data_IF_356874543556
#
_entry.id   IF_356874543556
#
_cell.length_a   1.000
_cell.length_b   1.000
_cell.length_c   1.000
_cell.angle_alpha   90.00
_cell.angle_beta   90.00
_cell.angle_gamma   90.00
#
_symmetry.space_group_name_H-M   'P 1'
#
loop_
_entity.id
_entity.type
_entity.pdbx_description
1 polymer ?
#
# COMPACT_ATOMS: atom_id res chain seq x y z
N UNK A 1 50.55 -37.16 38.16
CA UNK A 1 50.27 -36.18 36.97
C UNK A 1 49.07 -36.46 36.64
N UNK A 2 48.24 -35.39 36.77
CA UNK A 2 47.26 -35.48 36.40
C UNK A 2 46.92 -34.19 35.37
N UNK A 3 46.44 -34.86 33.95
CA UNK A 3 46.70 -33.65 33.17
C UNK A 3 45.01 -32.90 33.24
N UNK A 4 44.82 -31.80 33.00
CA UNK A 4 43.32 -30.90 33.15
C UNK A 4 43.38 -30.68 31.61
N UNK A 5 42.46 -31.24 30.85
CA UNK A 5 41.84 -30.89 29.56
C UNK A 5 41.03 -29.80 29.71
N UNK A 6 41.49 -28.28 28.81
CA UNK A 6 40.70 -27.88 29.00
C UNK A 6 39.94 -27.64 27.36
N UNK A 7 38.88 -27.57 27.91
CA UNK A 7 37.95 -27.37 26.82
C UNK A 7 37.95 -25.86 26.48
N UNK A 8 37.83 -25.28 24.95
CA UNK A 8 37.82 -24.00 24.53
C UNK A 8 36.50 -24.60 23.60
N UNK A 9 35.72 -24.05 24.22
CA UNK A 9 34.09 -24.11 23.52
C UNK A 9 34.76 -22.58 22.37
N UNK A 10 34.55 -22.73 21.35
CA UNK A 10 34.35 -21.66 20.49
C UNK A 10 33.01 -21.53 20.45
N UNK A 11 32.66 -20.44 20.70
CA UNK A 11 31.11 -19.93 20.37
C UNK A 11 30.98 -18.84 18.89
N UNK A 12 30.59 -19.94 17.88
CA UNK A 12 30.37 -19.27 17.05
C UNK A 12 29.49 -17.99 16.65
N UNK A 13 30.05 -17.22 16.63
CA UNK A 13 28.50 -16.08 16.54
C UNK A 13 28.37 -15.77 15.53
N UNK A 14 27.47 -16.22 14.93
CA UNK A 14 26.71 -15.86 13.39
C UNK A 14 26.32 -14.87 13.83
N UNK A 15 27.02 -13.74 13.37
CA UNK A 15 26.17 -12.22 13.26
C UNK A 15 25.67 -13.01 11.91
N UNK A 16 24.40 -13.01 11.47
CA UNK A 16 23.06 -12.48 10.75
C UNK A 16 23.67 -10.99 10.45
N UNK A 17 23.79 -10.76 9.74
CA UNK A 17 24.31 -9.67 8.65
C UNK A 17 22.35 -9.43 8.19
N UNK A 18 21.98 -8.23 8.86
CA UNK A 18 20.32 -7.92 8.45
C UNK A 18 20.88 -6.95 6.56
N UNK A 19 21.34 -8.11 5.83
CA UNK A 19 21.09 -6.98 4.47
C UNK A 19 19.52 -6.90 4.45
N UNK A 20 19.82 -5.25 4.01
CA UNK A 20 19.00 -4.64 3.33
C UNK A 20 17.78 -5.30 2.44
N UNK A 21 16.99 -5.54 2.67
CA UNK A 21 16.05 -6.23 1.22
C UNK A 21 15.66 -5.09 0.78
N UNK A 22 16.22 -5.43 -0.85
CA UNK A 22 16.12 -4.24 -1.81
C UNK A 22 14.90 -5.16 -2.78
N UNK A 23 13.66 -5.38 -2.93
CA UNK A 23 13.28 -5.89 -4.07
C UNK A 23 12.37 -4.40 -4.62
N UNK A 24 12.37 -5.09 -6.10
CA UNK A 24 11.59 -3.93 -6.96
C UNK A 24 10.59 -4.63 -8.45
N UNK A 25 9.29 -4.40 -8.15
CA UNK A 25 8.60 -4.75 -9.30
C UNK A 25 8.45 -3.97 -10.24
N UNK A 26 9.03 -4.49 -11.48
CA UNK A 26 8.83 -3.70 -12.82
C UNK A 26 8.06 -4.18 -13.75
N UNK A 27 6.80 -4.74 -13.12
CA UNK A 27 5.95 -5.75 -14.51
C UNK A 27 6.36 -6.36 -15.18
N UNK A 28 7.27 -6.27 -15.69
CA UNK A 28 7.94 -7.18 -16.87
C UNK A 28 7.09 -8.46 -16.91
N UNK A 29 7.28 -8.99 -15.48
CA UNK A 29 6.40 -10.14 -15.19
C UNK A 29 5.68 -9.93 -13.90
N UNK A 30 4.67 -10.98 -13.54
CA UNK A 30 3.78 -10.89 -11.89
C UNK A 30 4.77 -11.18 -11.00
N UNK A 31 5.87 -11.14 -10.60
CA UNK A 31 7.17 -11.53 -9.86
C UNK A 31 6.66 -11.68 -8.41
N UNK A 32 5.47 -10.68 -7.72
CA UNK A 32 4.80 -11.04 -6.40
C UNK A 32 3.42 -11.38 -6.87
N UNK A 33 3.35 -11.75 -7.32
CA UNK A 33 2.19 -12.52 -7.59
C UNK A 33 0.79 -11.79 -7.25
N UNK A 34 0.33 -10.47 -8.03
CA UNK A 34 -0.03 -9.53 -7.92
C UNK A 34 -1.71 -10.09 -8.55
N UNK A 35 -2.34 -9.62 -7.66
CA UNK A 35 -3.93 -10.23 -7.86
C UNK A 35 -4.23 -9.65 -9.04
N UNK A 36 -4.17 -10.35 -10.72
CA UNK A 36 -4.51 -9.79 -11.42
C UNK A 36 -6.69 -10.20 -11.51
N UNK A 37 -7.14 -9.17 -12.32
CA UNK A 37 -8.45 -9.44 -12.08
C UNK A 37 -8.67 -8.88 -13.58
N UNK A 38 -9.08 -9.33 -14.93
CA UNK A 38 -9.35 -9.55 -16.22
C UNK A 38 -11.42 -9.58 -16.36
N UNK A 39 -11.60 -9.73 -15.39
CA UNK A 39 -13.21 -10.04 -15.66
C UNK A 39 -13.92 -8.57 -15.50
N UNK A 40 -15.07 -8.60 -16.42
CA UNK A 40 -15.87 -7.34 -16.30
C UNK A 40 -17.19 -8.06 -15.07
N UNK A 41 -17.04 -7.15 -14.15
CA UNK A 41 -18.20 -7.50 -13.33
C UNK A 41 -18.11 -7.28 -11.57
N UNK A 42 -16.68 -7.08 -11.86
CA UNK A 42 -16.02 -6.94 -10.56
C UNK A 42 -15.67 -5.36 -9.41
N UNK A 43 -16.32 -4.48 -10.41
CA UNK A 43 -16.57 -3.36 -9.88
C UNK A 43 -15.00 -2.82 -10.71
N UNK A 44 -14.05 -3.47 -11.00
CA UNK A 44 -13.12 -2.83 -11.72
C UNK A 44 -12.36 -4.02 -12.32
N UNK A 45 -10.72 -4.00 -12.73
CA UNK A 45 -9.86 -4.99 -13.35
C UNK A 45 -8.62 -4.55 -13.17
N UNK A 46 -7.95 -5.49 -12.77
CA UNK A 46 -6.29 -4.90 -12.60
C UNK A 46 -4.94 -6.25 -13.99
N UNK A 47 -4.79 -5.89 -14.97
CA UNK A 47 -3.97 -6.20 -15.98
C UNK A 47 -2.44 -5.76 -15.77
N UNK A 48 -1.06 -6.92 -15.73
CA UNK A 48 0.05 -6.73 -16.18
C UNK A 48 0.17 -7.08 -17.13
N UNK A 49 0.21 -5.66 -17.95
CA UNK A 49 1.23 -5.84 -19.34
C UNK A 49 1.74 -4.88 -19.84
N UNK A 50 3.26 -4.87 -20.76
CA UNK A 50 4.23 -3.71 -21.36
C UNK A 50 4.79 -3.16 -20.30
N UNK A 51 5.27 -3.90 -18.85
CA UNK A 51 6.20 -3.29 -17.91
C UNK A 51 5.16 -2.64 -17.28
N UNK A 52 4.06 -2.39 -17.19
CA UNK A 52 2.79 -1.47 -16.06
C UNK A 52 2.03 -2.22 -15.05
N UNK A 53 1.61 -2.49 -14.12
CA UNK A 53 0.26 -2.72 -13.94
C UNK A 53 -0.80 -1.40 -13.62
N UNK A 54 -1.77 -1.82 -14.71
CA UNK A 54 -3.18 -1.20 -15.34
C UNK A 54 -3.96 -1.58 -14.37
N UNK A 55 -4.50 -0.41 -13.46
CA UNK A 55 -5.72 -1.21 -12.43
C UNK A 55 -6.95 0.13 -13.23
N UNK A 56 -7.99 -0.55 -13.43
CA UNK A 56 -9.45 0.14 -13.59
C UNK A 56 -10.54 0.02 -12.92
N UNK A 57 -11.16 0.73 -12.13
CA UNK A 57 -12.94 0.99 -11.46
C UNK A 57 -14.07 1.72 -11.90
N UNK A 58 -14.72 1.11 -12.35
CA UNK A 58 -16.14 1.48 -12.88
C UNK A 58 -17.23 1.41 -12.02
N UNK A 59 -17.88 2.87 -11.43
CA UNK A 59 -18.58 2.94 -10.81
C UNK A 59 -18.88 4.19 -9.96
N UNK A 60 -20.05 4.56 -9.39
CA UNK A 60 -20.33 5.70 -9.21
C UNK A 60 -21.06 5.93 -7.78
N UNK A 61 -20.54 5.02 -6.92
CA UNK A 61 -21.09 4.64 -5.79
C UNK A 61 -20.68 5.63 -4.52
N UNK A 62 -21.50 6.00 -3.45
CA UNK A 62 -20.81 6.96 -2.60
C UNK A 62 -20.09 6.71 -1.90
N UNK A 63 -18.98 6.95 -1.99
CA UNK A 63 -17.83 6.81 -0.87
C UNK A 63 -18.36 6.71 0.28
N UNK A 64 -18.85 8.42 0.89
CA UNK A 64 -19.06 8.68 2.24
C UNK A 64 -20.44 7.60 2.68
N UNK A 65 -21.53 6.50 1.97
CA UNK A 65 -22.21 5.72 2.69
C UNK A 65 -20.85 4.60 3.51
N UNK A 66 -20.34 4.38 2.56
CA UNK A 66 -19.37 2.99 3.47
C UNK A 66 -18.54 3.68 4.62
N UNK A 67 -17.94 4.98 4.88
CA UNK A 67 -17.61 5.95 5.64
C UNK A 67 -18.67 5.81 6.97
N UNK A 68 -19.70 6.47 6.51
CA UNK A 68 -20.88 6.25 7.65
C UNK A 68 -21.50 4.63 8.17
N UNK A 69 -20.55 3.82 7.79
CA UNK A 69 -20.94 2.20 8.34
C UNK A 69 -21.67 1.75 7.87
N UNK A 70 -21.86 2.11 6.24
CA UNK A 70 -22.47 0.94 5.55
C UNK A 70 -21.39 0.37 4.67
N UNK A 71 -21.62 -1.25 4.43
CA UNK A 71 -20.78 -2.26 3.73
C UNK A 71 -20.51 -1.39 2.41
N UNK A 72 -18.93 -1.76 2.33
CA UNK A 72 -18.23 -1.33 0.93
C UNK A 72 -19.24 -2.19 0.18
N UNK A 73 -20.24 -1.72 -0.76
CA UNK A 73 -21.01 -2.69 -1.87
C UNK A 73 -19.88 -3.88 -2.65
N UNK A 74 -19.63 -4.49 -3.48
CA UNK A 74 -18.62 -5.17 -4.40
C UNK A 74 -18.64 -4.48 -5.16
N UNK A 75 -19.32 -3.20 -5.95
CA UNK A 75 -19.55 -2.24 -7.17
C UNK A 75 -18.76 -1.38 -6.52
N UNK A 76 -18.37 -0.33 -5.69
CA UNK A 76 -18.30 0.96 -5.19
C UNK A 76 -16.37 1.31 -5.04
N UNK A 77 -15.74 -0.01 -4.60
CA UNK A 77 -13.83 0.21 -5.28
C UNK A 77 -13.51 -0.89 -5.56
N UNK A 78 -12.17 -0.81 -6.06
CA UNK A 78 -11.75 -2.06 -6.41
C UNK A 78 -10.21 -1.69 -5.95
N UNK A 79 -9.69 -3.15 -5.56
CA UNK A 79 -8.22 -3.36 -4.74
C UNK A 79 -7.91 -4.39 -5.39
N UNK A 80 -6.13 -4.09 -5.50
CA UNK A 80 -5.27 -4.72 -6.59
C UNK A 80 -3.66 -4.64 -5.37
N UNK A 81 -3.79 -5.87 -5.00
CA UNK A 81 -3.06 -6.39 -4.32
C UNK A 81 -1.79 -7.47 -4.22
N UNK A 82 -0.72 -7.39 -3.75
CA UNK A 82 0.01 -8.60 -3.64
C UNK A 82 0.73 -8.91 -2.25
N UNK A 83 1.53 -9.75 -2.14
CA UNK A 83 2.75 -9.96 -0.47
C UNK A 83 3.72 -9.44 -0.52
N UNK A 84 3.69 -8.29 -0.22
CA UNK A 84 4.89 -7.50 0.06
C UNK A 84 6.22 -8.33 0.88
N UNK A 85 7.86 -8.03 0.05
CA UNK A 85 8.63 -8.74 0.53
C UNK A 85 9.35 -8.12 1.47
N UNK A 86 8.49 -7.60 3.05
CA UNK A 86 8.88 -7.10 3.75
C UNK A 86 8.42 -7.50 5.44
N UNK A 87 9.24 -7.71 6.41
CA UNK A 87 9.21 -7.72 7.73
C UNK A 87 8.42 -6.22 8.03
N UNK A 88 7.00 -6.24 8.27
CA UNK A 88 6.07 -5.24 8.24
C UNK A 88 6.67 -4.65 10.09
N UNK A 89 7.32 -5.95 11.09
CA UNK A 89 7.41 -5.07 11.89
C UNK A 89 9.04 -4.15 12.38
N UNK A 90 9.50 -3.94 11.70
CA UNK A 90 10.66 -3.65 11.28
C UNK A 90 10.58 -2.05 10.77
N UNK A 91 11.43 -0.90 10.71
CA UNK A 91 11.28 -0.07 10.03
C UNK A 91 11.51 -0.44 8.34
N UNK A 92 10.43 0.46 7.58
CA UNK A 92 10.83 0.05 5.82
C UNK A 92 10.39 1.33 5.47
N UNK A 93 10.16 0.99 4.11
CA UNK A 93 9.60 2.62 3.21
C UNK A 93 9.47 1.18 1.64
N UNK A 94 8.28 1.85 1.07
CA UNK A 94 7.70 1.25 -0.25
C UNK A 94 7.51 2.78 -0.97
N UNK A 95 8.13 2.88 -2.03
CA UNK A 95 8.20 3.64 -3.11
C UNK A 95 7.42 3.25 -4.57
N UNK A 96 6.63 4.22 -5.35
CA UNK A 96 6.10 3.61 -6.28
C UNK A 96 5.81 4.72 -7.23
N UNK A 97 6.01 4.55 -8.53
CA UNK A 97 5.65 5.59 -9.58
C UNK A 97 4.04 5.21 -10.24
N UNK A 98 3.50 6.24 -10.17
CA UNK A 98 2.16 6.34 -10.57
C UNK A 98 1.45 6.76 -11.43
N UNK A 99 0.46 6.71 -12.67
CA UNK A 99 0.16 7.84 -13.35
C UNK A 99 -1.52 7.75 -13.15
N UNK A 100 -1.87 9.02 -12.27
CA UNK A 100 -3.69 8.90 -12.26
C UNK A 100 -4.23 9.61 -12.87
N UNK A 101 -5.86 9.06 -12.80
CA UNK A 101 -7.00 9.66 -13.82
C UNK A 101 -7.57 11.16 -13.26
N UNK A 102 -8.37 11.64 -13.27
CA UNK A 102 -8.55 13.03 -13.07
C UNK A 102 -9.37 12.03 -11.11
N UNK A 103 -9.00 13.05 -10.39
CA UNK A 103 -9.78 12.88 -8.66
C UNK A 103 -10.76 14.34 -8.85
N UNK A 104 -11.41 13.88 -8.10
CA UNK A 104 -12.19 14.89 -7.83
C UNK A 104 -12.70 13.92 -6.37
N UNK A 105 -14.48 14.26 -5.67
CA UNK A 105 -15.13 13.79 -4.84
C UNK A 105 -15.62 12.55 -5.07
N UNK A 106 -15.86 12.50 -6.05
CA UNK A 106 -16.67 10.95 -7.00
C UNK A 106 -15.48 10.06 -7.06
N UNK A 107 -14.07 10.30 -7.30
CA UNK A 107 -12.95 9.64 -7.62
C UNK A 107 -11.85 9.26 -6.89
N UNK A 108 -11.43 8.73 -6.08
CA UNK A 108 -10.30 8.79 -5.00
C UNK A 108 -8.90 7.18 -5.49
N UNK A 109 -8.39 7.76 -5.05
CA UNK A 109 -6.82 6.47 -5.49
C UNK A 109 -5.95 6.69 -4.15
N UNK A 110 -5.42 5.71 -3.64
CA UNK A 110 -4.78 5.63 -3.03
C UNK A 110 -3.61 3.96 -2.48
N UNK A 111 -2.84 4.02 -1.28
CA UNK A 111 -2.43 2.52 -1.39
C UNK A 111 -2.76 1.85 0.12
N UNK A 112 -3.15 0.78 -1.00
CA UNK A 112 -3.23 -0.55 0.63
C UNK A 112 -2.04 -0.92 1.68
N UNK A 113 -1.84 -1.41 2.42
CA UNK A 113 -1.38 -1.86 3.14
C UNK A 113 -2.11 -2.42 4.76
N UNK A 114 -1.13 -3.38 5.23
CA UNK A 114 -1.75 -4.39 6.42
C UNK A 114 -2.62 -4.66 5.63
N UNK A 115 -2.70 -5.21 4.48
CA UNK A 115 -3.93 -6.43 4.12
C UNK A 115 -3.93 -7.44 3.81
N UNK A 116 -5.25 -8.17 4.23
CA UNK A 116 -5.25 -9.22 4.54
C UNK A 116 -5.97 -9.70 3.26
N UNK A 117 -7.77 -9.28 3.79
CA UNK A 117 -8.40 -9.65 2.32
C UNK A 117 -9.21 -7.73 2.40
N UNK A 118 -10.36 -7.91 1.79
CA UNK A 118 -11.01 -6.51 1.13
C UNK A 118 -11.60 -6.63 2.79
N UNK A 119 -12.15 -7.42 3.90
CA UNK A 119 -12.73 -6.75 4.83
C UNK A 119 -11.45 -6.18 6.40
N UNK A 120 -10.29 -6.16 6.21
CA UNK A 120 -9.10 -6.22 6.41
C UNK A 120 -8.02 -5.76 6.44
N UNK A 121 -7.78 -4.46 6.15
CA UNK A 121 -6.78 -3.90 5.38
C UNK A 121 -6.80 -2.30 6.21
N UNK A 122 -5.54 -1.26 5.93
CA UNK A 122 -5.50 -0.08 5.82
C UNK A 122 -5.15 0.63 5.09
N UNK A 123 -5.45 1.80 4.55
CA UNK A 123 -5.48 2.22 3.42
C UNK A 123 -4.85 3.90 4.03
N UNK A 124 -4.38 4.71 3.31
CA UNK A 124 -4.26 6.08 2.74
C UNK A 124 -4.89 6.48 1.79
N UNK A 125 -5.82 6.80 0.95
CA UNK A 125 -7.13 7.43 0.38
C UNK A 125 -6.75 8.83 -0.05
N UNK A 126 -6.74 8.93 -1.40
CA UNK A 126 -7.07 10.36 -1.17
C UNK A 126 -7.94 11.16 -2.65
N UNK A 127 -7.72 12.14 -2.89
CA UNK A 127 -8.96 12.79 -4.28
C UNK A 127 -8.21 14.32 -4.14
N UNK A 128 -8.17 15.61 -4.71
CA UNK A 128 -8.63 16.41 -5.01
C UNK A 128 -8.19 17.56 -3.71
N UNK A 129 -9.25 17.47 -2.30
CA UNK A 129 -8.88 18.17 -1.70
C UNK A 129 -8.79 17.68 -0.19
N UNK A 130 -8.45 16.36 0.22
CA UNK A 130 -8.27 15.67 1.05
C UNK A 130 -7.60 14.42 1.13
N UNK A 131 -7.05 14.09 2.02
CA UNK A 131 -6.49 12.52 2.22
C UNK A 131 -6.72 11.86 3.37
N UNK A 132 -7.65 10.92 3.28
CA UNK A 132 -7.88 10.02 4.64
C UNK A 132 -6.84 8.63 4.99
N UNK A 133 -6.45 8.71 6.19
CA UNK A 133 -5.92 7.41 6.87
C UNK A 133 -7.37 6.69 7.19
N UNK A 134 -7.75 5.39 6.67
CA UNK A 134 -8.74 4.58 6.93
C UNK A 134 -8.68 3.10 7.56
N UNK A 135 -8.97 2.37 7.91
CA UNK A 135 -8.89 1.16 8.84
C UNK A 135 -10.00 0.47 8.44
N UNK A 136 -10.33 -0.67 7.86
CA UNK A 136 -10.95 -1.85 7.97
C UNK A 136 -10.84 -2.89 8.57
N UNK A 137 -11.66 -3.53 9.45
CA UNK A 137 -11.50 -4.61 10.20
C UNK A 137 -12.76 -5.60 10.11
N UNK A 138 -12.62 -6.75 9.90
CA UNK A 138 -14.13 -7.91 10.07
C UNK A 138 -14.95 -6.85 9.14
N UNK A 139 -15.03 -6.53 7.44
CA UNK A 139 -15.97 -5.66 6.66
C UNK A 139 -16.55 -4.17 7.60
N UNK A 140 -15.74 -3.71 8.70
CA UNK A 140 -15.81 -2.54 9.53
C UNK A 140 -15.07 -1.90 9.71
N UNK A 141 -15.59 -0.40 9.00
CA UNK A 141 -14.87 0.55 9.48
C UNK A 141 -14.54 0.82 10.58
N UNK A 142 -13.38 0.90 11.63
CA UNK A 142 -12.52 1.08 12.93
C UNK A 142 -12.09 2.24 13.17
N UNK A 143 -11.60 3.48 12.01
CA UNK A 143 -11.45 4.43 12.57
C UNK A 143 -11.22 4.88 10.90
N UNK A 144 -10.62 6.22 10.74
CA UNK A 144 -10.24 7.47 10.25
C UNK A 144 -9.39 8.59 10.99
N UNK A 145 -8.81 8.67 9.82
CA UNK A 145 -7.74 10.43 10.19
C UNK A 145 -7.80 11.44 9.07
N UNK A 146 -8.47 11.93 8.83
CA UNK A 146 -8.80 13.06 7.70
C UNK A 146 -7.59 14.26 7.68
N UNK A 147 -7.44 14.98 6.66
CA UNK A 147 -6.61 16.20 6.52
C UNK A 147 -6.68 16.43 5.03
N UNK A 148 -7.00 18.01 5.22
CA UNK A 148 -7.18 18.62 4.22
C UNK A 148 -5.86 19.15 3.06
N UNK A 149 -5.42 18.50 2.10
CA UNK A 149 -4.18 18.96 0.97
C UNK A 149 -4.36 19.42 0.37
N UNK A 150 -3.32 21.04 0.14
CA UNK A 150 -3.25 21.75 -0.76
C UNK A 150 -2.17 21.57 -1.90
N UNK A 151 -3.07 20.85 -2.58
CA UNK A 151 -2.37 19.88 -4.05
C UNK A 151 -1.46 21.26 -4.85
N UNK A 152 -0.48 21.15 -5.39
CA UNK A 152 0.04 22.15 -6.04
C UNK A 152 -0.78 22.33 -7.28
N UNK A 153 -1.09 23.93 -7.81
CA UNK A 153 -2.03 24.00 -8.65
C UNK A 153 -1.07 23.18 -10.34
N UNK A 154 0.12 22.77 -10.22
CA UNK A 154 0.42 22.32 -11.18
C UNK A 154 1.02 20.46 -10.99
N UNK A 155 -0.54 19.68 -10.26
CA UNK A 155 -0.51 18.22 -9.72
C UNK A 155 0.03 17.88 -10.79
N UNK A 156 0.96 16.80 -11.53
CA UNK A 156 1.01 16.27 -12.59
C UNK A 156 0.21 14.74 -12.52
N UNK A 157 -0.06 14.11 -13.06
CA UNK A 157 -0.58 13.10 -13.48
C UNK A 157 0.29 11.91 -12.79
N UNK A 158 1.64 12.16 -13.42
CA UNK A 158 2.40 11.14 -12.89
C UNK A 158 3.24 11.80 -11.53
N UNK A 159 2.89 10.62 -10.52
CA UNK A 159 3.58 11.14 -9.12
C UNK A 159 4.48 10.08 -8.89
N UNK A 160 4.75 10.43 -7.42
CA UNK A 160 5.59 9.14 -6.76
C UNK A 160 5.15 8.90 -5.41
N UNK A 161 4.65 7.95 -5.17
CA UNK A 161 4.07 7.73 -4.10
C UNK A 161 4.91 7.40 -2.97
N UNK A 162 5.03 7.22 -1.74
CA UNK A 162 5.85 6.79 -0.84
C UNK A 162 5.50 6.87 0.68
N UNK A 163 5.50 5.38 1.50
CA UNK A 163 4.60 4.86 2.56
C UNK A 163 6.29 4.54 3.45
N UNK A 164 6.21 5.27 3.86
CA UNK A 164 7.42 4.60 5.59
C UNK A 164 6.35 4.48 6.83
N UNK A 165 8.27 3.50 7.24
CA UNK A 165 7.29 3.70 8.63
C UNK A 165 8.90 3.36 9.76
N UNK A 166 9.06 4.55 10.50
CA UNK A 166 9.97 4.30 10.82
C UNK A 166 10.28 3.51 12.43
N UNK A 167 9.37 2.85 12.78
CA UNK A 167 8.47 1.67 13.80
C UNK A 167 8.16 2.63 14.83
N UNK A 168 7.74 3.95 14.68
CA UNK A 168 6.91 5.05 15.45
C UNK A 168 5.61 5.65 14.59
N UNK A 169 5.85 5.99 13.73
CA UNK A 169 4.88 6.26 12.43
C UNK A 169 4.81 6.05 11.26
N UNK A 170 3.65 5.96 10.45
CA UNK A 170 3.74 5.53 9.03
C UNK A 170 3.11 7.28 8.52
N UNK A 171 4.17 7.60 7.71
CA UNK A 171 3.98 8.62 6.73
C UNK A 171 3.78 8.43 5.37
N UNK A 172 3.48 9.19 4.49
CA UNK A 172 2.60 8.91 3.30
C UNK A 172 2.88 10.37 2.76
N UNK A 173 3.69 10.20 1.28
CA UNK A 173 3.95 11.27 0.87
C UNK A 173 3.75 10.90 -0.72
N UNK A 174 3.53 12.36 -1.30
CA UNK A 174 3.24 12.45 -2.66
C UNK A 174 4.42 13.31 -3.06
N UNK A 175 5.55 12.66 -4.61
CA UNK A 175 5.82 13.39 -4.89
C UNK A 175 7.30 14.23 -3.90
N UNK A 176 7.50 13.70 -2.36
CA UNK A 176 8.51 14.22 -1.40
C UNK A 176 7.59 15.16 -0.57
N UNK A 177 6.77 15.42 -0.90
CA UNK A 177 5.88 16.24 0.07
C UNK A 177 5.09 15.60 1.72
N UNK A 178 5.04 15.37 2.22
CA UNK A 178 5.01 14.71 3.37
C UNK A 178 3.04 15.57 3.63
N UNK A 179 2.17 13.99 3.17
CA UNK A 179 0.57 14.37 2.91
C UNK A 179 0.25 14.27 4.12
N UNK A 180 0.55 13.15 4.40
CA UNK A 180 -0.13 12.90 6.28
C UNK A 180 1.08 11.68 6.83
N UNK A 181 0.65 11.88 7.91
CA UNK A 181 1.59 11.14 9.32
C UNK A 181 0.51 10.54 10.31
N UNK A 182 0.59 9.22 10.94
CA UNK A 182 -0.49 9.05 11.60
C UNK A 182 0.95 8.34 12.63
N UNK A 183 0.34 7.99 14.16
CA UNK A 183 1.34 6.89 15.24
C UNK A 183 1.05 5.36 14.21
N UNK A 184 2.61 4.55 14.24
CA UNK A 184 2.61 3.37 13.73
C UNK A 184 1.63 2.47 14.70
N UNK A 185 0.77 1.76 14.27
CA UNK A 185 0.06 0.36 14.93
C UNK A 185 0.86 -0.41 14.36
N UNK A 186 1.13 -1.44 14.89
CA UNK A 186 1.88 -2.66 14.84
C UNK A 186 0.78 -3.58 13.39
N UNK A 187 1.58 -3.67 12.15
CA UNK A 187 0.77 -4.37 11.32
C UNK A 187 0.84 -6.00 11.69
N UNK A 188 -0.32 -6.67 11.31
CA UNK A 188 -0.48 -8.14 11.20
C UNK A 188 0.28 -8.66 9.89
N UNK A 189 -0.16 -7.42 8.70
CA UNK A 189 0.03 -8.40 7.58
C UNK A 189 0.94 -7.52 6.65
N UNK A 190 1.67 -8.51 5.91
CA UNK A 190 2.27 -7.90 4.45
C UNK A 190 2.13 -7.44 3.15
N UNK A 191 0.53 -7.76 3.25
CA UNK A 191 -0.10 -7.39 2.21
C UNK A 191 -0.33 -5.56 1.74
N UNK A 192 0.23 -5.49 0.21
CA UNK A 192 0.51 -4.05 0.51
C UNK A 192 0.16 -4.22 -1.42
N UNK A 193 -0.70 -2.99 -1.75
CA UNK A 193 -1.47 -3.14 -2.66
C UNK A 193 -1.99 -1.39 -3.20
N UNK A 194 -2.93 -1.36 -3.72
CA UNK A 194 -3.56 -0.25 -4.45
C UNK A 194 -5.05 -0.07 -4.21
N UNK A 195 -5.76 0.80 -4.30
CA UNK A 195 -6.98 1.22 -4.07
C UNK A 195 -7.80 2.39 -5.14
N UNK A 196 -8.42 1.75 -5.67
CA UNK A 196 -9.80 3.02 -6.47
C UNK A 196 -10.88 3.18 -6.09
N UNK A 197 -11.63 3.94 -6.54
CA UNK A 197 -13.25 4.23 -6.17
C UNK A 197 -13.81 5.32 -7.13
N UNK A 198 -14.55 4.75 -7.67
CA UNK A 198 -15.67 5.68 -8.76
C UNK A 198 -14.83 5.26 -10.15
N UNK A 199 -14.91 6.51 -11.54
CA UNK A 199 -14.61 5.54 -12.48
C UNK A 199 -13.19 5.95 -12.62
N UNK A 200 -12.67 5.19 -12.42
CA UNK A 200 -11.00 5.97 -11.93
C UNK A 200 -9.71 4.75 -12.97
N UNK A 201 -8.57 5.41 -13.25
CA UNK A 201 -7.47 4.15 -14.09
C UNK A 201 -6.17 4.87 -13.21
N UNK A 202 -5.40 3.89 -12.49
CA UNK A 202 -4.21 4.36 -12.19
C UNK A 202 -3.12 3.02 -12.85
N UNK A 203 -2.18 3.45 -13.29
CA UNK A 203 -0.88 3.24 -13.75
C UNK A 203 0.03 3.10 -13.37
N UNK A 204 0.70 2.02 -12.59
CA UNK A 204 1.70 1.73 -11.79
C UNK A 204 2.50 1.47 -12.57
N UNK A 205 4.45 2.24 -12.69
CA UNK A 205 5.41 1.96 -13.38
C UNK A 205 6.62 0.41 -12.77
N UNK A 206 6.38 1.11 -11.88
CA UNK A 206 7.13 0.35 -10.20
C UNK A 206 6.55 0.43 -9.09
N UNK A 207 6.96 -0.77 -8.88
CA UNK A 207 7.47 -0.39 -6.89
C UNK A 207 8.44 -1.26 -6.48
N UNK A 208 9.05 -0.21 -5.28
CA UNK A 208 10.02 -0.64 -4.55
C UNK A 208 10.32 -1.02 -3.29
N UNK A 209 10.52 -1.86 -2.70
CA UNK A 209 10.58 -2.17 -1.29
C UNK A 209 11.79 -2.33 -0.98
N UNK A 210 12.13 -1.22 0.50
CA UNK A 210 13.20 -1.15 1.34
C UNK A 210 12.83 -1.56 2.81
N UNK A 211 14.20 -2.69 2.76
CA UNK A 211 14.06 -2.88 4.41
C UNK A 211 15.68 -2.52 4.71
#
# INVERSE_FOLDING_TARGET
>A
MKAKRLFVVAALICATSANAQNVKETFDSNSLDWNECATEGHGGKSIIDKGVLTITSEGANKFWSAMAGTQIGENTCFTCSCYAPLNVQRPFKISTNVTIGKLDNDRLVGLLFNYKDDGNFYAFIFNDEEVNFIRFKDMKFVGSKSQSVKWSKTRKAQQNWRLESDGSTLSFFVDELPIMKVRYMPLEYAGFGYYTFGKQKLIVDDVEFVQ
#
